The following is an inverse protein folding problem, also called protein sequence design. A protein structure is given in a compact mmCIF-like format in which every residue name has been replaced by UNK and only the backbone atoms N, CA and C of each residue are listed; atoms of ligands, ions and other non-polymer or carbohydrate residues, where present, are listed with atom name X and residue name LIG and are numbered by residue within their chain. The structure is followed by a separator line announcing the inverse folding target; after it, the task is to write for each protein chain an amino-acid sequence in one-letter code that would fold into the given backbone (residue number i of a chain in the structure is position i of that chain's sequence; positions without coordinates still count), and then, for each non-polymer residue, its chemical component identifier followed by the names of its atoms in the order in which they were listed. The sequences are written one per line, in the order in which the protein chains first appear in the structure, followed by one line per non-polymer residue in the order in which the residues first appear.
data_IF_485249113934
#
_entry.id   IF_485249113934
#
_cell.length_a   1.000
_cell.length_b   1.000
_cell.length_c   1.000
_cell.angle_alpha   90.00
_cell.angle_beta   90.00
_cell.angle_gamma   90.00
#
_symmetry.space_group_name_H-M   'P 1'
#
loop_
_entity.id
_entity.type
_entity.pdbx_description
1 polymer ?
#
# COMPACT_ATOMS: atom_id res chain seq x y z
N UNK A 1 59.88 6.15 2.16
CA UNK A 1 58.69 7.04 2.23
C UNK A 1 58.07 5.80 3.50
N UNK A 2 57.59 6.59 4.84
CA UNK A 2 57.12 5.99 5.52
C UNK A 2 55.18 5.71 5.09
N UNK A 3 54.46 5.05 5.12
CA UNK A 3 52.72 5.18 5.13
C UNK A 3 52.55 5.85 6.56
N UNK A 4 51.75 6.89 6.28
CA UNK A 4 51.23 7.38 7.14
C UNK A 4 49.88 7.10 7.28
N UNK A 5 49.53 6.63 8.44
CA UNK A 5 47.98 5.22 8.79
C UNK A 5 47.72 6.97 9.29
N UNK A 6 46.09 6.87 9.12
CA UNK A 6 45.47 8.15 9.78
C UNK A 6 44.70 7.19 10.40
N UNK A 7 43.93 7.49 11.51
CA UNK A 7 43.60 7.69 12.76
C UNK A 7 41.84 7.91 12.79
N UNK A 8 40.79 7.06 12.50
CA UNK A 8 39.52 6.91 11.99
C UNK A 8 38.86 7.12 12.99
N UNK A 9 38.34 8.21 13.66
CA UNK A 9 37.83 8.48 14.98
C UNK A 9 36.01 8.32 14.58
N UNK A 10 35.06 8.77 15.31
CA UNK A 10 33.54 8.75 14.74
C UNK A 10 33.68 10.34 14.39
N UNK A 11 34.67 11.34 14.93
CA UNK A 11 34.55 12.61 14.70
C UNK A 11 35.21 13.08 13.12
N UNK A 12 35.66 11.68 12.41
CA UNK A 12 36.68 11.91 11.44
C UNK A 12 35.35 12.45 10.34
N UNK A 13 36.38 13.34 9.58
CA UNK A 13 35.69 13.74 8.02
C UNK A 13 34.97 12.50 7.00
N UNK A 14 35.83 11.52 7.38
CA UNK A 14 35.38 10.46 6.44
C UNK A 14 34.16 9.83 7.15
N UNK A 15 34.25 9.57 8.21
CA UNK A 15 32.65 9.19 8.83
C UNK A 15 31.91 10.07 9.10
N UNK A 16 31.88 11.41 9.57
CA UNK A 16 30.57 12.54 9.35
C UNK A 16 30.48 12.40 8.17
N UNK A 17 31.30 12.13 6.70
CA UNK A 17 30.74 12.23 5.47
C UNK A 17 29.86 11.30 5.23
N UNK A 18 30.06 10.26 6.02
CA UNK A 18 29.28 8.53 5.36
C UNK A 18 28.50 8.82 6.39
N UNK A 19 27.97 9.70 7.70
CA UNK A 19 27.05 9.96 7.99
C UNK A 19 26.03 10.94 7.59
N UNK A 20 26.06 11.98 7.00
CA UNK A 20 25.29 13.11 6.79
C UNK A 20 25.17 12.28 5.17
N UNK A 21 25.55 11.61 4.17
CA UNK A 21 25.33 10.02 3.06
C UNK A 21 24.57 9.81 3.55
N UNK A 22 24.41 9.08 4.85
CA UNK A 22 23.36 8.44 5.24
C UNK A 22 22.24 8.95 5.53
N UNK A 23 22.27 10.26 5.77
CA UNK A 23 20.98 11.15 6.34
C UNK A 23 20.39 12.09 5.41
N UNK A 24 21.39 12.41 4.19
CA UNK A 24 20.95 13.34 2.77
C UNK A 24 20.40 12.67 1.92
N UNK A 25 20.59 11.17 1.83
CA UNK A 25 20.34 10.18 0.38
C UNK A 25 18.85 9.91 1.07
N UNK A 26 18.44 10.14 0.20
CA UNK A 26 16.64 9.89 0.30
C UNK A 26 17.07 7.95 -0.04
N UNK A 27 16.65 7.74 1.07
CA UNK A 27 16.67 6.11 1.44
C UNK A 27 16.30 5.41 0.65
N UNK A 28 17.27 5.27 -0.70
CA UNK A 28 17.09 3.78 -1.62
C UNK A 28 18.22 2.86 -0.74
N UNK A 29 18.28 2.66 0.21
CA UNK A 29 18.65 1.89 1.46
C UNK A 29 17.57 1.43 2.21
N UNK A 30 16.92 0.59 1.19
CA UNK A 30 15.68 -0.60 2.19
C UNK A 30 16.59 -0.77 3.45
N UNK A 31 15.26 -0.53 4.76
CA UNK A 31 15.94 -1.26 5.64
C UNK A 31 16.40 -2.85 5.77
N UNK A 32 17.55 -3.25 5.38
CA UNK A 32 17.81 -4.38 5.15
C UNK A 32 18.48 -4.85 6.62
N UNK A 33 17.73 -6.11 7.49
CA UNK A 33 18.10 -6.45 8.80
C UNK A 33 18.04 -7.76 8.25
N UNK A 34 19.25 -8.09 9.64
CA UNK A 34 19.89 -9.27 9.81
C UNK A 34 19.08 -9.75 11.20
N UNK A 35 17.67 -10.89 11.64
CA UNK A 35 17.13 -10.97 12.83
C UNK A 35 17.06 -12.11 12.83
N UNK A 36 17.90 -12.82 14.26
CA UNK A 36 17.75 -14.07 14.76
C UNK A 36 16.40 -14.74 15.79
N UNK A 37 15.51 -15.69 15.49
CA UNK A 37 14.70 -16.09 16.12
C UNK A 37 14.39 -17.30 16.51
N UNK A 38 14.63 -17.71 17.94
CA UNK A 38 14.49 -19.08 18.19
C UNK A 38 12.91 -19.43 17.21
N UNK A 39 13.33 -21.11 16.99
CA UNK A 39 12.64 -22.16 16.55
C UNK A 39 10.81 -22.37 17.23
N UNK A 40 11.04 -22.22 18.82
CA UNK A 40 10.00 -22.48 19.47
C UNK A 40 9.04 -21.03 19.33
N UNK A 41 9.35 -20.08 18.86
CA UNK A 41 9.32 -19.16 18.78
C UNK A 41 7.84 -18.94 17.35
N UNK A 42 8.37 -19.44 16.93
CA UNK A 42 8.13 -19.78 14.95
C UNK A 42 7.78 -20.97 14.51
N UNK A 43 6.95 -21.54 14.28
CA UNK A 43 6.62 -23.07 13.85
C UNK A 43 7.02 -23.12 11.98
N UNK A 44 8.26 -23.12 12.44
CA UNK A 44 8.91 -22.97 11.05
C UNK A 44 10.42 -23.81 11.43
N UNK A 45 10.59 -24.47 10.14
CA UNK A 45 12.30 -25.51 10.36
C UNK A 45 13.38 -24.40 10.35
N UNK A 46 14.68 -24.26 11.42
CA UNK A 46 15.48 -24.05 12.02
C UNK A 46 16.26 -23.61 10.63
N UNK A 47 16.51 -22.64 10.33
CA UNK A 47 17.16 -21.98 8.98
C UNK A 47 17.42 -21.13 8.32
N UNK A 48 17.62 -20.62 7.64
CA UNK A 48 17.84 -19.42 6.93
C UNK A 48 16.61 -18.70 5.90
N UNK A 49 15.75 -17.52 6.16
CA UNK A 49 14.83 -16.94 5.26
C UNK A 49 14.90 -15.57 4.70
N UNK A 50 15.01 -15.43 3.70
CA UNK A 50 14.86 -14.13 3.27
C UNK A 50 13.53 -13.20 3.07
N UNK A 51 13.38 -12.42 3.20
CA UNK A 51 12.34 -11.98 3.06
C UNK A 51 11.90 -10.55 2.32
N UNK A 52 10.88 -10.22 2.13
CA UNK A 52 10.74 -8.58 1.67
C UNK A 52 8.86 -8.27 2.42
N UNK A 53 8.63 -7.19 2.26
CA UNK A 53 8.03 -6.32 3.12
C UNK A 53 7.71 -5.13 2.25
N UNK A 54 6.84 -5.16 1.05
CA UNK A 54 5.97 -3.80 0.85
C UNK A 54 4.96 -2.87 1.07
N UNK A 55 4.89 -2.10 1.49
CA UNK A 55 3.40 -0.98 1.70
C UNK A 55 2.88 -0.97 -0.18
N UNK A 56 1.08 -1.29 -0.16
CA UNK A 56 0.40 -1.48 -1.55
C UNK A 56 -0.35 0.19 -1.08
N UNK A 57 -0.69 1.08 -1.66
CA UNK A 57 -1.53 2.16 -1.67
C UNK A 57 -2.14 1.57 -3.07
N UNK A 58 -3.49 2.44 -2.96
CA UNK A 58 -4.57 2.29 -4.01
C UNK A 58 -5.29 3.08 -3.88
N UNK A 59 -5.71 4.21 -4.98
CA UNK A 59 -6.47 5.52 -5.03
C UNK A 59 -7.86 5.29 -6.11
N UNK A 60 -8.86 5.47 -5.44
CA UNK A 60 -9.63 5.82 -6.25
C UNK A 60 -10.86 6.33 -5.94
N UNK A 61 -12.18 5.46 -5.41
CA UNK A 61 -13.40 5.38 -4.94
C UNK A 61 -13.10 5.52 -3.57
N UNK A 62 -12.09 4.48 -3.38
CA UNK A 62 -11.89 4.20 -1.69
C UNK A 62 -10.57 4.43 -2.11
N UNK A 63 -10.22 4.43 -0.98
CA UNK A 63 -8.66 4.39 -0.32
C UNK A 63 -8.14 3.54 0.24
N UNK A 64 -7.26 2.16 -0.24
CA UNK A 64 -6.92 1.18 0.56
C UNK A 64 -5.25 0.55 0.43
N UNK A 65 -4.97 0.72 1.11
CA UNK A 65 -3.49 0.41 2.04
C UNK A 65 -3.14 -1.11 2.40
N UNK A 66 -2.23 -1.59 2.35
CA UNK A 66 -2.17 -3.07 2.23
C UNK A 66 -1.01 -3.20 2.64
N UNK A 67 0.03 -3.80 3.32
CA UNK A 67 1.06 -4.35 3.52
C UNK A 67 1.04 -5.69 3.25
N UNK A 68 1.90 -6.38 2.45
CA UNK A 68 2.31 -7.22 1.90
C UNK A 68 3.69 -8.05 2.04
N UNK A 69 3.76 -9.23 2.63
CA UNK A 69 5.34 -9.90 2.95
C UNK A 69 5.33 -11.16 2.04
N UNK A 70 6.68 -11.78 1.56
CA UNK A 70 6.84 -12.32 1.14
C UNK A 70 8.32 -12.62 1.91
N UNK A 71 8.08 -14.49 2.27
CA UNK A 71 9.48 -15.38 2.69
C UNK A 71 9.54 -16.55 1.71
N UNK A 72 11.48 -16.67 1.82
CA UNK A 72 10.99 -17.76 1.12
C UNK A 72 12.58 -18.68 1.60
N UNK A 73 12.83 -19.85 1.66
CA UNK A 73 13.74 -20.97 2.51
C UNK A 73 15.03 -20.63 1.98
N UNK A 74 15.73 -20.42 2.21
CA UNK A 74 17.43 -19.98 1.27
C UNK A 74 17.59 -21.40 0.71
N UNK A 75 17.66 -22.41 1.48
CA UNK A 75 18.39 -23.64 1.51
C UNK A 75 17.58 -24.57 -0.20
N UNK A 76 16.47 -24.69 0.40
CA UNK A 76 15.79 -25.34 -0.98
C UNK A 76 15.03 -24.38 -1.94
N UNK A 77 14.96 -22.65 -1.59
CA UNK A 77 13.75 -22.02 -2.68
C UNK A 77 12.26 -22.25 -2.57
N UNK A 78 12.23 -22.66 -1.20
CA UNK A 78 10.64 -22.90 -0.77
C UNK A 78 10.08 -21.95 -0.60
N UNK A 79 8.94 -21.23 -1.16
CA UNK A 79 8.14 -19.99 -0.74
C UNK A 79 7.06 -20.28 0.34
N UNK A 80 7.43 -19.64 1.64
CA UNK A 80 6.28 -19.64 2.92
C UNK A 80 4.86 -19.18 1.69
N UNK A 81 4.02 -19.77 2.49
CA UNK A 81 2.51 -19.00 2.36
C UNK A 81 2.84 -17.65 2.61
N UNK A 82 1.79 -16.61 1.96
CA UNK A 82 1.65 -15.78 2.48
C UNK A 82 1.14 -15.50 3.91
N UNK A 83 0.49 -15.93 4.52
CA UNK A 83 -0.08 -15.81 6.21
C UNK A 83 1.03 -16.86 6.79
N UNK A 84 2.19 -17.66 6.64
CA UNK A 84 3.37 -17.93 7.27
C UNK A 84 4.26 -16.98 6.90
N UNK A 85 4.29 -16.47 6.08
CA UNK A 85 5.48 -15.04 5.48
C UNK A 85 5.18 -13.71 6.32
N UNK A 86 3.98 -13.62 7.07
CA UNK A 86 3.37 -12.42 7.47
C UNK A 86 2.94 -12.47 9.24
N UNK A 87 2.91 -13.68 9.26
CA UNK A 87 3.12 -14.26 10.70
C UNK A 87 4.59 -14.72 11.51
N UNK A 88 5.39 -14.97 10.43
CA UNK A 88 7.16 -15.04 10.48
C UNK A 88 7.96 -13.57 11.17
N UNK A 89 7.33 -12.54 9.75
CA UNK A 89 7.65 -11.00 10.02
C UNK A 89 6.78 -10.35 11.37
N UNK A 90 5.96 -10.74 11.62
CA UNK A 90 5.37 -9.96 12.64
C UNK A 90 6.17 -10.48 14.12
N UNK A 91 6.30 -11.99 14.18
CA UNK A 91 6.40 -12.44 15.51
C UNK A 91 8.32 -11.82 15.64
N UNK A 92 9.05 -12.03 13.91
CA UNK A 92 10.44 -11.34 14.26
C UNK A 92 10.51 -10.07 14.63
N UNK A 93 9.17 -8.98 14.12
CA UNK A 93 9.33 -7.63 14.98
C UNK A 93 8.94 -7.14 16.19
N UNK A 94 8.37 -8.43 16.74
CA UNK A 94 8.33 -8.21 18.00
C UNK A 94 9.35 -8.86 19.60
N UNK A 95 9.45 -10.61 18.95
CA UNK A 95 11.36 -10.78 19.21
C UNK A 95 12.23 -10.65 19.05
N UNK A 96 12.48 -10.40 17.82
CA UNK A 96 13.67 -11.04 16.83
C UNK A 96 14.56 -10.24 17.53
N UNK A 97 15.86 -10.85 17.67
CA UNK A 97 17.43 -10.31 17.76
C UNK A 97 18.26 -9.54 16.57
N UNK A 98 18.46 -8.55 16.63
CA UNK A 98 19.29 -8.15 15.69
C UNK A 98 20.56 -8.61 15.25
N UNK A 99 20.83 -9.53 14.54
CA UNK A 99 22.26 -10.36 14.49
C UNK A 99 23.31 -9.31 13.89
N UNK A 100 24.57 -8.48 14.85
CA UNK A 100 25.04 -7.88 14.24
C UNK A 100 26.36 -9.05 13.54
N UNK A 101 26.80 -8.23 12.51
CA UNK A 101 27.95 -9.13 11.54
C UNK A 101 27.64 -10.44 10.77
N UNK A 102 25.90 -10.00 10.32
CA UNK A 102 25.54 -10.71 9.85
C UNK A 102 26.28 -11.62 8.45
N UNK A 103 26.95 -11.12 7.70
CA UNK A 103 27.69 -11.23 6.83
C UNK A 103 28.61 -11.85 7.09
N UNK A 104 29.52 -12.64 8.22
CA UNK A 104 30.40 -13.22 8.74
C UNK A 104 29.50 -14.69 8.39
N UNK A 105 27.77 -14.73 8.86
CA UNK A 105 27.78 -16.01 8.72
C UNK A 105 26.64 -16.06 7.42
N UNK A 106 26.95 -14.92 6.87
CA UNK A 106 26.24 -15.92 5.52
C UNK A 106 27.39 -16.74 4.27
N UNK A 107 26.83 -17.59 4.22
CA UNK A 107 27.42 -18.54 3.46
C UNK A 107 27.79 -18.38 1.85
N UNK A 108 26.54 -18.18 1.57
CA UNK A 108 26.45 -17.91 -0.07
C UNK A 108 25.11 -16.51 -0.63
N UNK A 109 26.05 -15.27 -0.57
CA UNK A 109 25.43 -13.93 -0.31
C UNK A 109 24.91 -13.85 -2.25
N UNK A 110 25.14 -14.83 -2.58
CA UNK A 110 24.92 -14.64 -4.62
C UNK A 110 23.69 -15.76 -4.04
N UNK A 111 23.31 -16.48 -3.90
CA UNK A 111 22.01 -17.12 -3.18
C UNK A 111 21.06 -16.73 -2.70
N UNK A 112 21.48 -15.83 -1.53
CA UNK A 112 20.71 -15.02 -0.39
C UNK A 112 19.84 -13.53 -1.55
N UNK A 113 21.00 -12.91 -2.86
CA UNK A 113 20.37 -12.17 -3.45
C UNK A 113 19.67 -12.43 -4.61
N UNK A 114 19.50 -13.58 -4.80
CA UNK A 114 18.74 -14.28 -5.81
C UNK A 114 17.55 -14.88 -5.27
N UNK A 115 17.45 -15.33 -3.83
CA UNK A 115 16.30 -15.35 -3.00
C UNK A 115 15.38 -14.03 -2.82
N UNK A 116 16.04 -13.14 -2.64
CA UNK A 116 15.84 -11.61 -2.27
C UNK A 116 14.59 -11.50 -3.92
N UNK A 117 15.70 -11.28 -5.14
CA UNK A 117 14.89 -11.05 -6.18
C UNK A 117 13.61 -11.95 -6.21
N UNK A 118 13.38 -12.83 -5.95
CA UNK A 118 12.56 -13.96 -6.10
C UNK A 118 11.19 -13.93 -5.38
N UNK A 119 11.33 -13.10 -4.19
CA UNK A 119 10.40 -12.73 -3.22
C UNK A 119 9.63 -11.17 -4.16
N UNK A 120 10.50 -10.16 -3.97
CA UNK A 120 10.61 -8.85 -5.08
C UNK A 120 9.70 -9.26 -6.08
N UNK A 121 9.69 -10.68 -7.08
CA UNK A 121 9.06 -10.60 -8.43
C UNK A 121 7.73 -11.19 -8.13
N UNK A 122 7.92 -12.16 -6.99
CA UNK A 122 6.21 -12.75 -6.17
C UNK A 122 5.06 -11.38 -6.17
N UNK A 123 5.99 -10.77 -5.20
CA UNK A 123 5.15 -9.58 -5.03
C UNK A 123 4.55 -8.50 -6.06
N UNK A 124 5.94 -8.36 -7.24
CA UNK A 124 5.37 -7.27 -8.07
C UNK A 124 4.14 -8.13 -9.15
N UNK A 125 4.52 -9.49 -9.12
CA UNK A 125 3.54 -10.29 -10.31
C UNK A 125 2.28 -10.06 -9.18
N UNK A 126 2.08 -10.06 -7.60
CA UNK A 126 0.68 -10.19 -7.54
C UNK A 126 0.09 -8.92 -7.11
N UNK A 127 1.36 -7.48 -6.97
CA UNK A 127 0.63 -6.51 -7.10
C UNK A 127 -0.45 -6.14 -8.49
N UNK A 128 0.58 -6.53 -10.00
CA UNK A 128 -0.21 -6.25 -10.96
C UNK A 128 -1.56 -7.06 -11.19
N UNK A 129 -1.87 -8.23 -10.70
CA UNK A 129 -2.47 -8.53 -10.68
C UNK A 129 -3.99 -7.27 -9.25
N UNK A 130 -3.49 -7.57 -8.28
CA UNK A 130 -4.36 -6.89 -7.31
C UNK A 130 -4.57 -5.10 -7.98
N UNK A 131 -3.60 -4.88 -9.09
CA UNK A 131 -4.43 -3.67 -9.98
C UNK A 131 -5.45 -4.02 -10.76
N UNK A 132 -5.34 -5.01 -11.54
CA UNK A 132 -6.41 -5.20 -12.30
C UNK A 132 -7.94 -5.60 -11.32
N UNK A 133 -8.03 -6.17 -10.12
CA UNK A 133 -8.66 -6.47 -9.13
C UNK A 133 -9.23 -5.42 -8.80
N UNK A 134 -8.43 -4.13 -8.30
CA UNK A 134 -8.85 -2.91 -8.06
C UNK A 134 -9.57 -1.60 -8.99
N UNK A 135 -8.97 -2.14 -10.16
CA UNK A 135 -9.80 -1.42 -11.21
C UNK A 135 -11.35 -1.52 -11.67
N UNK A 136 -11.35 -3.14 -11.64
CA UNK A 136 -12.93 -3.89 -11.41
C UNK A 136 -13.55 -3.55 -10.48
N UNK A 137 -13.24 -3.62 -9.32
CA UNK A 137 -14.14 -2.73 -7.87
C UNK A 137 -14.42 -1.37 -8.18
N UNK A 138 -13.23 -0.89 -8.37
CA UNK A 138 -13.77 0.56 -8.54
C UNK A 138 -14.62 1.35 -9.33
N UNK A 139 -14.16 0.54 -10.59
CA UNK A 139 -15.62 0.68 -11.76
C UNK A 139 -16.92 0.30 -11.12
N UNK A 140 -16.92 -1.00 -10.38
CA UNK A 140 -18.28 -1.46 -9.73
C UNK A 140 -18.80 -0.14 -9.17
N UNK A 141 -18.09 0.00 -7.75
CA UNK A 141 -18.65 1.03 -7.25
C UNK A 141 -18.93 2.47 -8.11
N UNK A 142 -18.56 2.81 -9.09
CA UNK A 142 -18.97 4.01 -9.51
C UNK A 142 -19.81 4.04 -10.24
N UNK A 143 -19.98 3.04 -11.07
CA UNK A 143 -21.72 2.16 -11.35
C UNK A 143 -22.74 2.36 -10.21
N UNK A 144 -22.30 1.85 -9.31
CA UNK A 144 -23.27 1.81 -7.70
C UNK A 144 -23.46 3.08 -7.39
N UNK A 145 -22.85 3.94 -7.37
CA UNK A 145 -23.05 5.54 -6.89
C UNK A 145 -23.63 6.28 -7.85
N UNK A 146 -22.94 6.72 -9.12
CA UNK A 146 -23.80 6.66 -10.00
C UNK A 146 -25.41 6.71 -10.47
N UNK A 147 -25.46 4.97 -10.24
CA UNK A 147 -27.01 4.69 -10.37
C UNK A 147 -27.92 4.74 -9.28
N UNK A 148 -26.82 5.27 -8.23
CA UNK A 148 -27.77 5.08 -6.67
C UNK A 148 -28.07 6.93 -6.99
N UNK A 149 -27.09 8.00 -7.56
CA UNK A 149 -27.34 9.49 -7.38
C UNK A 149 -28.44 9.89 -7.83
N UNK A 150 -28.37 9.15 -9.60
CA UNK A 150 -29.24 9.14 -10.66
C UNK A 150 -30.87 8.99 -9.95
N UNK A 151 -30.93 7.90 -9.25
CA UNK A 151 -32.22 7.30 -9.06
C UNK A 151 -32.66 8.06 -7.73
N UNK A 152 -31.85 8.62 -6.94
CA UNK A 152 -32.44 9.23 -5.68
C UNK A 152 -33.17 10.75 -6.72
N UNK A 153 -31.82 11.42 -7.41
CA UNK A 153 -32.42 13.06 -7.99
C UNK A 153 -33.82 12.70 -8.92
N UNK A 154 -33.87 11.62 -9.58
CA UNK A 154 -35.17 11.19 -10.34
C UNK A 154 -36.51 11.21 -9.74
N UNK A 155 -36.17 10.52 -8.32
CA UNK A 155 -37.14 10.34 -7.42
C UNK A 155 -37.94 12.16 -6.73
N UNK A 156 -36.95 12.86 -6.37
CA UNK A 156 -37.19 14.11 -6.11
C UNK A 156 -37.19 15.10 -7.20
N UNK A 157 -36.87 14.80 -8.20
CA UNK A 157 -37.37 15.73 -9.29
C UNK A 157 -38.74 15.72 -9.57
N UNK A 158 -39.09 14.64 -9.68
CA UNK A 158 -40.42 13.91 -9.93
C UNK A 158 -41.59 14.13 -8.94
N UNK A 159 -40.92 14.43 -7.67
CA UNK A 159 -41.95 14.69 -6.47
C UNK A 159 -41.67 16.70 -6.62
N UNK A 160 -40.56 17.48 -7.06
CA UNK A 160 -41.04 18.50 -7.31
C UNK A 160 -41.67 19.24 -8.52
N UNK A 161 -41.57 18.57 -9.48
CA UNK A 161 -42.12 19.03 -10.79
C UNK A 161 -43.73 18.49 -10.54
N UNK A 162 -44.43 17.52 -9.78
CA UNK A 162 -45.65 17.05 -9.62
C UNK A 162 -46.05 18.01 -8.81
N UNK A 163 -45.26 18.61 -7.88
CA UNK A 163 -45.98 19.54 -6.97
C UNK A 163 -45.82 21.32 -7.61
N UNK A 164 -45.35 21.34 -8.70
CA UNK A 164 -45.13 22.47 -9.34
C UNK A 164 -46.33 22.64 -9.85
N UNK A 165 -46.64 21.50 -10.83
CA UNK A 165 -47.59 21.58 -11.40
C UNK A 165 -49.14 21.50 -11.22
N UNK A 166 -49.39 21.21 -9.68
CA UNK A 166 -50.47 21.51 -9.36
C UNK A 166 -50.57 22.44 -8.80
N UNK A 167 -49.48 23.08 -8.36
CA UNK A 167 -49.89 25.28 -7.94
C UNK A 167 -49.55 25.93 -8.97
N UNK A 168 -49.68 25.27 -10.39
CA UNK A 168 -49.80 25.81 -11.67
C UNK A 168 -51.64 26.09 -11.74
N UNK A 169 -51.93 25.06 -11.47
CA UNK A 169 -53.24 24.12 -11.70
C UNK A 169 -53.94 25.25 -10.32
N UNK A 170 -53.69 24.75 -9.36
CA UNK A 170 -54.05 25.65 -8.36
C UNK A 170 -53.87 27.40 -7.96
N UNK A 171 -53.60 27.98 -8.57
CA UNK A 171 -52.94 29.34 -9.34
C UNK A 171 -52.18 29.84 -8.47
N UNK A 172 -51.20 29.50 -7.57
CA UNK A 172 -50.62 29.82 -6.42
C UNK A 172 -49.17 30.32 -6.81
N UNK A 173 -49.27 30.84 -7.60
CA UNK A 173 -48.13 31.52 -8.04
C UNK A 173 -46.80 32.12 -6.97
N UNK A 174 -47.10 32.04 -6.16
CA UNK A 174 -46.37 32.69 -5.32
C UNK A 174 -45.32 31.87 -4.48
N UNK A 175 -45.94 30.76 -4.50
CA UNK A 175 -44.59 29.72 -3.84
C UNK A 175 -43.87 29.01 -4.97
N UNK A 176 -44.16 29.13 -6.51
CA UNK A 176 -43.39 28.45 -7.59
C UNK A 176 -42.34 28.53 -7.76
N UNK A 177 -41.50 30.15 -7.26
CA UNK A 177 -39.94 30.21 -7.55
C UNK A 177 -39.49 29.33 -6.40
N UNK A 178 -39.99 28.99 -5.15
CA UNK A 178 -39.72 28.77 -4.08
C UNK A 178 -39.33 27.22 -4.94
N UNK A 179 -39.93 26.04 -5.11
CA UNK A 179 -40.24 24.84 -5.49
C UNK A 179 -39.35 24.93 -6.75
N UNK A 180 -39.31 25.87 -7.40
CA UNK A 180 -38.19 25.65 -9.06
C UNK A 180 -36.73 26.33 -8.11
N UNK A 181 -36.87 26.64 -7.24
CA UNK A 181 -35.57 26.73 -6.58
C UNK A 181 -34.68 25.37 -5.80
N UNK A 182 -36.32 24.90 -5.51
CA UNK A 182 -35.55 23.38 -4.72
C UNK A 182 -34.90 22.37 -6.19
N UNK A 183 -35.82 22.46 -7.00
CA UNK A 183 -35.32 21.87 -8.03
C UNK A 183 -34.20 22.14 -8.90
N UNK A 184 -34.22 23.04 -9.17
CA UNK A 184 -32.37 23.26 -9.45
C UNK A 184 -31.17 22.91 -8.76
N UNK A 185 -31.66 23.42 -7.20
CA UNK A 185 -30.70 22.53 -6.13
C UNK A 185 -30.07 21.18 -6.57
N UNK A 186 -31.53 19.93 -6.40
CA UNK A 186 -31.41 18.92 -6.60
C UNK A 186 -30.68 18.73 -8.05
N UNK A 187 -30.76 19.39 -9.18
CA UNK A 187 -30.19 19.30 -10.60
C UNK A 187 -28.77 19.47 -9.93
N UNK A 188 -28.54 20.45 -10.21
CA UNK A 188 -26.90 21.25 -9.09
C UNK A 188 -26.52 19.74 -8.20
N UNK A 189 -27.07 19.73 -7.15
CA UNK A 189 -26.12 18.77 -6.22
C UNK A 189 -25.72 17.28 -7.35
N UNK A 190 -27.25 16.55 -8.29
CA UNK A 190 -26.73 15.83 -8.61
C UNK A 190 -25.43 15.75 -10.02
N UNK A 191 -25.67 17.26 -10.58
CA UNK A 191 -24.21 17.54 -11.81
C UNK A 191 -23.45 17.50 -10.60
N UNK A 192 -23.33 18.17 -9.26
CA UNK A 192 -21.77 17.88 -8.51
C UNK A 192 -21.30 16.46 -8.50
N UNK A 193 -22.57 15.32 -7.69
CA UNK A 193 -21.95 14.07 -7.56
C UNK A 193 -21.76 13.55 -8.72
N UNK A 194 -22.31 13.51 -9.91
CA UNK A 194 -21.80 13.02 -11.05
C UNK A 194 -20.28 13.18 -11.72
N UNK A 195 -19.83 14.50 -11.74
CA UNK A 195 -18.33 14.94 -11.69
C UNK A 195 -17.52 14.09 -10.64
N UNK A 196 -17.93 13.97 -9.22
CA UNK A 196 -17.27 13.25 -8.42
C UNK A 196 -16.93 12.23 -8.93
N UNK A 197 -17.94 11.24 -9.40
CA UNK A 197 -17.81 9.97 -9.29
C UNK A 197 -16.76 9.55 -10.65
N UNK A 198 -16.74 10.52 -11.60
CA UNK A 198 -16.45 10.50 -13.11
C UNK A 198 -14.76 10.96 -12.94
N UNK A 199 -14.45 12.12 -11.78
CA UNK A 199 -13.20 11.75 -11.43
C UNK A 199 -12.89 11.20 -10.60
N UNK A 200 -13.60 10.66 -9.84
CA UNK A 200 -12.89 9.45 -9.37
C UNK A 200 -12.07 7.68 -9.72
N UNK A 201 -13.34 7.94 -11.31
CA UNK A 201 -13.43 6.82 -12.41
C UNK A 201 -11.66 7.00 -13.26
N UNK A 202 -11.40 8.34 -13.42
CA UNK A 202 -10.72 8.51 -14.19
C UNK A 202 -9.24 8.89 -13.85
N UNK A 203 -9.40 8.99 -12.03
CA UNK A 203 -7.73 9.46 -11.31
C UNK A 203 -7.60 8.12 -10.21
N UNK A 204 -7.30 7.21 -10.94
CA UNK A 204 -6.94 5.95 -10.20
C UNK A 204 -4.99 6.08 -9.86
N UNK A 205 -4.78 6.01 -8.62
CA UNK A 205 -2.97 5.70 -8.92
C UNK A 205 -3.39 4.82 -8.07
N UNK A 206 -2.15 4.20 -8.00
CA UNK A 206 -1.34 2.77 -7.72
C UNK A 206 -0.01 3.19 -7.08
N UNK A 207 0.29 2.92 -5.66
CA UNK A 207 1.91 2.68 -5.01
C UNK A 207 2.30 1.90 -4.53
N UNK A 208 3.40 1.79 -4.94
CA UNK A 208 4.11 0.13 -4.62
C UNK A 208 5.30 0.74 -3.91
N UNK A 209 5.58 0.50 -2.19
CA UNK A 209 6.88 1.05 -1.59
C UNK A 209 7.25 -0.16 -1.44
N UNK A 210 9.01 -0.31 -1.27
CA UNK A 210 9.34 -1.62 -0.65
C UNK A 210 10.01 -1.03 0.90
N UNK A 211 9.35 -1.33 1.65
CA UNK A 211 9.44 -1.23 3.17
C UNK A 211 10.97 -1.62 4.13
N UNK A 212 10.61 -2.90 3.99
CA UNK A 212 11.95 -3.73 4.00
C UNK A 212 12.45 -4.71 3.56
N UNK A 213 13.50 -5.08 3.80
CA UNK A 213 13.99 -6.32 3.38
C UNK A 213 14.82 -7.05 4.02
N UNK A 214 15.74 -8.49 3.73
CA UNK A 214 16.85 -8.80 5.07
C UNK A 214 16.87 -10.35 4.99
N UNK A 215 17.18 -10.83 5.86
CA UNK A 215 17.48 -12.13 6.35
C UNK A 215 16.52 -12.32 8.02
N UNK A 216 16.46 -13.90 7.55
CA UNK A 216 16.04 -14.00 9.07
C UNK A 216 16.60 -15.62 9.49
N UNK A 217 17.57 -15.53 10.58
CA UNK A 217 17.92 -16.59 11.18
C UNK A 217 16.90 -17.85 12.05
N UNK A 218 16.38 -18.57 11.91
CA UNK A 218 15.54 -19.64 12.50
C UNK A 218 16.51 -20.51 13.64
N UNK A 219 16.95 -19.92 14.45
CA UNK A 219 17.86 -21.11 15.60
C UNK A 219 16.83 -21.68 16.10
N UNK A 220 17.79 -23.09 16.89
CA UNK A 220 17.43 -23.70 17.93
C UNK A 220 17.03 -22.59 19.54
#
# INVERSE_FOLDING_TARGET
MGKSHELIDPNHPLIRWIRDRYSTASQTLHPVSAISIHSESVSLDPGEYVYSIYLWDFEGVKVENQLVYKAIAVNDGVFLSDQSSESLVSIVMQQGQNRLNAHNFLDNVDLINQRQKQCNQYIENAFDQAIEYFIIDNENHCNIQEKSARTFAERKQSELSNRLDRFHREGKTQIIPAVEGQLNKVNRELDVKLRIVDHKRSQISFNQQQLASGIIFVTH
#
